data_IF_856672705774
#
_entry.id   IF_856672705774
#
_cell.length_a   1.000
_cell.length_b   1.000
_cell.length_c   1.000
_cell.angle_alpha   90.00
_cell.angle_beta   90.00
_cell.angle_gamma   90.00
#
_symmetry.space_group_name_H-M   'P 1'
#
loop_
_entity.id
_entity.type
_entity.pdbx_description
1 polymer ?
#
# COMPACT_ATOMS: atom_id res chain seq x y z
N UNK A 1 -10.26 9.24 -15.73
CA UNK A 1 -8.96 10.33 -15.67
C UNK A 1 -8.77 10.41 -14.00
N UNK A 2 -7.70 10.81 -13.43
CA UNK A 2 -6.61 10.82 -12.30
C UNK A 2 -7.71 12.24 -12.03
N UNK A 3 -8.44 11.88 -10.88
CA UNK A 3 -8.37 13.03 -9.92
C UNK A 3 -8.13 13.24 -8.46
N UNK A 4 -7.23 14.33 -8.10
CA UNK A 4 -6.40 15.05 -7.05
C UNK A 4 -7.59 16.32 -6.38
N UNK A 5 -7.59 15.93 -4.69
CA UNK A 5 -7.98 16.81 -3.74
C UNK A 5 -6.67 17.46 -3.91
N UNK A 6 -6.87 19.24 -3.53
CA UNK A 6 -5.64 19.85 -3.20
C UNK A 6 -6.10 20.35 -1.96
N UNK A 7 -6.16 19.92 -0.92
CA UNK A 7 -5.92 20.96 0.59
C UNK A 7 -5.22 22.08 1.42
N UNK A 8 -5.32 23.20 1.05
CA UNK A 8 -4.34 23.61 1.55
C UNK A 8 -5.08 25.24 1.94
N UNK A 9 -4.97 25.92 3.39
CA UNK A 9 -5.91 27.45 3.35
C UNK A 9 -5.37 28.26 2.89
N UNK A 10 -4.36 28.62 1.81
CA UNK A 10 -3.10 29.33 1.17
C UNK A 10 -3.97 29.41 -0.44
N UNK A 11 -4.78 30.15 -1.01
CA UNK A 11 -5.43 30.08 -2.42
C UNK A 11 -4.47 30.20 -3.17
N UNK A 12 -3.34 30.83 -3.23
CA UNK A 12 -2.10 31.02 -4.30
C UNK A 12 -1.81 29.38 -4.49
N UNK A 13 -1.24 28.66 -3.38
CA UNK A 13 -0.41 27.06 -3.34
C UNK A 13 -1.63 26.24 -3.86
N UNK A 14 -2.75 26.03 -3.58
CA UNK A 14 -3.58 26.06 -4.36
C UNK A 14 -4.06 25.88 -6.17
N UNK A 15 -3.64 26.98 -6.39
CA UNK A 15 -3.73 27.45 -7.70
C UNK A 15 -2.38 27.22 -8.41
N UNK A 16 -1.29 27.15 -8.27
CA UNK A 16 0.14 26.59 -8.55
C UNK A 16 -0.18 25.03 -8.36
N UNK A 17 -0.37 24.35 -7.57
CA UNK A 17 -0.84 23.11 -7.63
C UNK A 17 -1.37 22.19 -8.33
N UNK A 18 -2.70 23.01 -8.37
CA UNK A 18 -3.85 22.78 -9.33
C UNK A 18 -3.35 22.85 -11.12
N UNK A 19 -2.76 24.24 -11.41
CA UNK A 19 -1.52 24.22 -12.80
C UNK A 19 -1.18 23.16 -13.28
N UNK A 20 0.27 23.28 -12.07
CA UNK A 20 1.00 21.69 -12.17
C UNK A 20 0.49 20.22 -12.90
N UNK A 21 -0.68 20.02 -11.30
CA UNK A 21 -1.48 18.93 -11.83
C UNK A 21 -2.13 18.82 -13.11
N UNK A 22 -2.72 19.87 -13.82
CA UNK A 22 -3.64 20.20 -14.84
C UNK A 22 -2.53 19.52 -16.41
N UNK A 23 -1.06 20.30 -15.85
CA UNK A 23 -0.25 19.80 -16.95
C UNK A 23 0.42 18.28 -16.79
N UNK A 24 -0.13 17.58 -16.00
CA UNK A 24 0.68 16.29 -16.00
C UNK A 24 -1.30 15.23 -16.07
N UNK A 25 -1.83 16.02 -16.70
CA UNK A 25 -2.86 15.61 -16.62
C UNK A 25 -3.96 14.75 -15.76
N UNK A 26 -4.27 15.24 -14.72
CA UNK A 26 -4.99 15.23 -13.48
C UNK A 26 -6.16 16.37 -13.55
N UNK A 27 -7.25 16.07 -13.51
CA UNK A 27 -8.34 16.93 -12.46
C UNK A 27 -8.06 16.97 -10.82
N UNK A 28 -8.39 18.33 -10.70
CA UNK A 28 -8.48 18.87 -9.57
C UNK A 28 -9.71 19.33 -9.06
N UNK A 29 -10.04 19.20 -7.30
CA UNK A 29 -10.90 19.60 -6.60
C UNK A 29 -9.79 20.65 -5.42
N UNK A 30 -10.14 21.70 -5.05
CA UNK A 30 -9.70 22.15 -3.76
C UNK A 30 -10.65 22.41 -3.01
N UNK A 31 -10.35 22.59 -1.96
CA UNK A 31 -10.54 22.89 -0.19
C UNK A 31 -10.04 23.55 0.65
N UNK A 32 -10.20 24.46 1.06
CA UNK A 32 -9.82 25.64 2.14
C UNK A 32 -9.14 25.00 3.36
N UNK A 33 -10.08 23.77 3.77
CA UNK A 33 -9.77 23.31 5.40
C UNK A 33 -10.05 21.82 6.11
N UNK A 34 -10.21 21.51 6.91
CA UNK A 34 -9.73 19.84 6.71
C UNK A 34 -11.70 19.66 6.98
N UNK A 35 -12.32 20.66 7.08
CA UNK A 35 -13.88 20.35 7.07
C UNK A 35 -14.63 20.14 5.56
N UNK A 36 -14.03 21.12 4.64
CA UNK A 36 -14.08 21.28 3.27
C UNK A 36 -13.59 19.87 2.57
N UNK A 37 -12.15 19.49 3.09
CA UNK A 37 -12.06 18.31 2.58
C UNK A 37 -12.88 16.75 2.73
N UNK A 38 -13.09 16.83 4.22
CA UNK A 38 -13.67 15.50 4.61
C UNK A 38 -15.26 15.74 3.83
N UNK A 39 -16.08 17.06 3.45
CA UNK A 39 -17.69 16.69 2.70
C UNK A 39 -17.21 16.10 1.46
N UNK A 40 -15.94 16.64 0.72
CA UNK A 40 -15.76 16.79 -1.09
C UNK A 40 -15.22 14.91 -0.89
N UNK A 41 -14.55 14.53 0.33
CA UNK A 41 -13.96 12.97 -0.04
C UNK A 41 -15.32 12.05 0.46
N UNK A 42 -16.29 12.67 1.08
CA UNK A 42 -17.66 11.42 1.12
C UNK A 42 -18.53 12.18 0.18
N UNK A 43 -18.29 12.86 -0.98
CA UNK A 43 -19.64 13.04 -1.90
C UNK A 43 -18.71 12.44 -3.15
N UNK A 44 -17.28 12.51 -3.71
CA UNK A 44 -16.41 12.07 -4.05
C UNK A 44 -15.67 11.26 -3.89
N UNK A 45 -15.06 10.68 -5.32
CA UNK A 45 -13.95 9.95 -5.15
C UNK A 45 -12.76 10.47 -5.57
N UNK A 46 -11.65 10.29 -4.55
CA UNK A 46 -10.04 11.02 -5.49
C UNK A 46 -9.08 9.57 -5.22
N UNK A 47 -8.17 9.95 -6.38
CA UNK A 47 -7.11 8.80 -6.56
C UNK A 47 -6.10 9.29 -5.59
N UNK A 48 -5.81 10.69 -5.31
CA UNK A 48 -4.95 10.85 -4.25
C UNK A 48 -5.24 12.06 -3.78
N UNK A 49 -4.83 12.38 -2.29
CA UNK A 49 -5.21 13.91 -1.66
C UNK A 49 -3.96 14.48 -1.46
N UNK A 50 -3.84 15.73 -1.81
CA UNK A 50 -2.40 16.60 -1.37
C UNK A 50 -3.01 17.80 0.04
N UNK A 51 -2.42 17.51 1.24
CA UNK A 51 -2.91 17.77 2.56
C UNK A 51 -2.01 18.73 3.19
N UNK A 52 -2.21 19.71 3.22
CA UNK A 52 -1.85 21.17 4.26
C UNK A 52 -1.70 20.33 5.45
N UNK A 53 -0.86 20.88 6.39
CA UNK A 53 -1.01 20.50 8.12
C UNK A 53 -1.66 21.25 8.64
N UNK A 54 -1.01 22.61 8.63
CA UNK A 54 -1.66 23.66 9.37
C UNK A 54 -2.27 24.50 8.66
N UNK A 55 -3.41 23.93 8.75
CA UNK A 55 -4.63 24.63 8.13
C UNK A 55 -5.54 25.25 9.57
N UNK A 56 -6.74 26.29 9.18
CA UNK A 56 -7.40 26.51 10.53
C UNK A 56 -8.75 25.50 10.98
N UNK A 57 -9.23 25.65 11.39
CA UNK A 57 -10.48 24.88 11.89
C UNK A 57 -10.47 23.29 12.12
N UNK A 58 -9.90 22.67 10.93
CA UNK A 58 -9.51 21.36 11.05
C UNK A 58 -8.26 21.16 10.50
N UNK A 59 -6.91 20.69 11.70
CA UNK A 59 -5.46 20.94 10.99
C UNK A 59 -5.80 19.51 10.44
N UNK A 60 -4.04 19.14 9.38
CA UNK A 60 -4.53 18.10 8.25
C UNK A 60 -4.50 16.64 9.10
N UNK A 61 -3.32 16.44 10.19
CA UNK A 61 -3.50 15.38 10.65
C UNK A 61 -4.96 15.06 11.36
N UNK A 62 -5.38 15.82 11.83
CA UNK A 62 -6.76 15.35 12.16
C UNK A 62 -7.91 15.14 11.24
N UNK A 63 -8.03 15.56 9.89
CA UNK A 63 -8.45 15.78 9.05
C UNK A 63 -8.24 14.23 7.92
N UNK A 64 -6.62 14.09 8.26
CA UNK A 64 -5.97 12.77 7.28
C UNK A 64 -6.74 11.44 8.07
N UNK A 65 -6.79 11.82 9.71
CA UNK A 65 -6.94 10.36 10.43
C UNK A 65 -8.70 9.93 9.90
N UNK A 66 -9.60 11.07 9.50
CA UNK A 66 -11.16 11.27 9.38
C UNK A 66 -11.21 10.36 8.01
N UNK A 67 -10.40 11.05 6.85
CA UNK A 67 -10.12 10.89 5.77
C UNK A 67 -9.91 8.61 5.43
N UNK A 68 -9.06 8.58 6.19
CA UNK A 68 -8.27 7.12 6.17
C UNK A 68 -9.53 6.28 6.39
N UNK A 69 -10.26 6.51 7.56
CA UNK A 69 -11.32 5.73 8.17
C UNK A 69 -12.54 5.76 7.10
N UNK A 70 -12.76 6.74 6.23
CA UNK A 70 -13.70 6.74 5.30
C UNK A 70 -13.51 6.29 3.86
N UNK A 71 -12.21 6.39 3.44
CA UNK A 71 -12.01 5.72 1.91
C UNK A 71 -10.28 5.76 2.41
N UNK A 72 -9.85 4.43 1.42
CA UNK A 72 -8.45 4.04 1.76
C UNK A 72 -7.81 4.84 0.05
N UNK A 73 -8.03 5.86 0.39
CA UNK A 73 -7.06 7.03 -0.63
C UNK A 73 -5.98 7.62 -0.39
N UNK A 74 -4.78 7.56 -1.02
CA UNK A 74 -3.22 8.18 -1.03
C UNK A 74 -3.76 9.49 -0.23
N UNK A 75 -2.77 9.73 0.65
CA UNK A 75 -2.53 10.95 1.28
C UNK A 75 -0.64 11.59 0.99
N UNK A 76 -0.89 12.37 0.50
CA UNK A 76 0.56 13.33 0.19
C UNK A 76 0.34 14.56 1.34
N UNK A 77 1.18 14.34 2.54
CA UNK A 77 0.89 15.76 3.60
C UNK A 77 2.34 16.87 3.09
N UNK A 78 1.51 18.21 2.85
CA UNK A 78 2.47 18.97 3.37
C UNK A 78 3.07 20.10 4.67
N UNK A 79 3.82 20.03 4.59
CA UNK A 79 4.41 20.35 6.07
C UNK A 79 5.17 21.66 6.26
N UNK A 80 4.81 22.80 7.06
CA UNK A 80 5.90 23.51 7.07
C UNK A 80 7.26 23.49 7.53
N UNK A 81 7.34 22.29 8.82
CA UNK A 81 8.29 22.08 9.81
C UNK A 81 9.02 20.54 9.17
N UNK A 82 10.22 20.79 9.57
CA UNK A 82 11.40 19.27 9.36
C UNK A 82 11.07 18.41 10.89
N UNK A 83 10.82 18.67 11.28
CA UNK A 83 10.32 18.12 12.73
C UNK A 83 10.33 16.06 12.22
N UNK A 84 11.30 15.69 12.92
CA UNK A 84 11.31 13.60 12.70
C UNK A 84 10.07 13.27 13.51
N UNK A 85 9.50 14.23 14.52
CA UNK A 85 8.47 13.62 15.01
C UNK A 85 6.89 14.01 14.41
N UNK A 86 6.39 14.90 13.21
CA UNK A 86 5.96 15.05 11.99
C UNK A 86 5.57 14.03 11.12
N UNK A 87 6.71 13.49 10.95
CA UNK A 87 6.74 12.26 9.91
C UNK A 87 6.93 10.91 10.48
N UNK A 88 7.16 10.43 11.66
CA UNK A 88 7.07 9.35 12.48
C UNK A 88 5.37 9.71 12.63
N UNK A 89 4.24 10.68 13.10
CA UNK A 89 3.02 10.77 13.70
C UNK A 89 1.91 10.63 12.23
N UNK A 90 2.91 11.22 10.96
CA UNK A 90 2.08 10.83 9.79
C UNK A 90 2.12 9.49 9.33
N UNK A 91 3.77 8.51 9.32
CA UNK A 91 3.00 7.50 9.00
C UNK A 91 2.68 6.37 9.60
N UNK A 92 2.00 6.59 11.32
CA UNK A 92 1.51 5.46 12.20
C UNK A 92 -0.24 6.07 11.61
N UNK A 93 -0.41 7.62 11.10
CA UNK A 93 -2.34 7.57 10.55
C UNK A 93 -1.79 7.08 9.14
N UNK A 94 -0.78 6.44 8.72
CA UNK A 94 -0.91 5.72 7.21
C UNK A 94 -1.13 7.09 6.23
N UNK A 95 -0.14 7.68 6.19
CA UNK A 95 0.35 8.90 5.15
C UNK A 95 1.49 8.06 4.19
N UNK A 96 0.89 8.69 2.66
CA UNK A 96 1.66 7.52 1.82
C UNK A 96 2.80 8.54 1.55
N UNK A 97 3.00 9.83 1.40
CA UNK A 97 4.49 10.31 1.52
C UNK A 97 4.10 11.97 2.16
N UNK A 98 5.26 12.84 2.10
CA UNK A 98 5.28 13.55 3.15
C UNK A 98 6.26 14.41 2.43
N UNK A 99 5.96 15.99 2.29
CA UNK A 99 6.59 16.83 1.57
C UNK A 99 6.60 18.14 2.06
N UNK A 100 7.95 18.80 2.36
CA UNK A 100 8.39 19.91 3.44
C UNK A 100 8.43 21.22 2.43
N UNK A 101 7.60 21.77 2.93
CA UNK A 101 7.56 23.60 2.70
C UNK A 101 8.58 24.17 3.08
N UNK A 102 9.54 24.85 1.85
CA UNK A 102 8.78 25.31 0.46
C UNK A 102 9.03 24.28 -0.29
N UNK A 103 8.48 23.91 -1.21
CA UNK A 103 8.34 22.34 -2.37
C UNK A 103 8.74 23.19 -3.64
N UNK A 104 9.37 22.09 -4.42
CA UNK A 104 9.28 22.70 -5.79
C UNK A 104 7.58 22.27 -6.13
N UNK A 105 6.82 22.73 -6.94
CA UNK A 105 5.52 21.84 -7.58
C UNK A 105 5.71 20.80 -8.54
N UNK A 106 7.12 20.35 -9.44
CA UNK A 106 7.54 20.08 -10.13
C UNK A 106 8.02 18.46 -9.41
N UNK A 107 8.47 18.82 -7.78
CA UNK A 107 8.70 17.70 -7.29
C UNK A 107 7.34 16.75 -7.12
N UNK A 108 6.74 17.83 -6.64
CA UNK A 108 5.39 16.74 -5.62
C UNK A 108 4.62 16.21 -7.09
N UNK A 109 4.47 16.76 -7.95
CA UNK A 109 4.08 16.33 -8.89
C UNK A 109 4.56 14.70 -9.03
N UNK A 110 5.81 14.74 -9.34
CA UNK A 110 6.65 13.28 -9.57
C UNK A 110 5.88 12.46 -8.02
N UNK A 111 6.01 13.01 -6.92
CA UNK A 111 5.75 12.32 -5.79
C UNK A 111 4.51 11.75 -6.12
N UNK A 112 3.35 12.75 -6.65
CA UNK A 112 1.89 12.28 -6.63
C UNK A 112 2.19 11.00 -7.46
N UNK A 113 2.90 11.20 -8.95
CA UNK A 113 2.83 9.94 -9.81
C UNK A 113 2.96 8.76 -9.28
N UNK A 114 4.58 8.48 -8.20
CA UNK A 114 5.10 7.28 -7.66
C UNK A 114 3.99 6.69 -6.65
N UNK A 115 2.92 7.35 -5.78
CA UNK A 115 1.92 7.68 -5.06
C UNK A 115 1.17 6.65 -5.89
N UNK A 116 0.04 7.36 -6.93
CA UNK A 116 -0.44 6.82 -7.64
C UNK A 116 -0.37 5.61 -8.24
N UNK A 117 1.09 5.81 -8.80
CA UNK A 117 1.59 4.29 -9.57
C UNK A 117 1.25 3.09 -8.76
N UNK A 118 2.08 3.38 -7.35
CA UNK A 118 1.32 2.26 -5.72
C UNK A 118 0.13 1.90 -5.82
N UNK A 119 -0.40 2.96 -5.62
CA UNK A 119 -1.95 2.84 -5.45
C UNK A 119 -2.89 2.08 -6.31
N UNK A 120 -2.30 2.33 -8.09
CA UNK A 120 -2.86 1.44 -8.70
C UNK A 120 -2.33 0.34 -9.10
N UNK A 121 -0.91 -0.13 -8.29
CA UNK A 121 -0.79 -1.78 -8.41
C UNK A 121 -0.84 -2.02 -6.97
N UNK A 122 -1.75 -1.33 -6.12
CA UNK A 122 -2.10 -2.21 -4.60
C UNK A 122 -3.65 -2.12 -4.98
N UNK A 123 -4.58 -1.64 -5.93
CA UNK A 123 -5.91 -1.90 -6.47
C UNK A 123 -5.66 -3.12 -7.54
N UNK A 124 -6.20 -4.39 -6.79
CA UNK A 124 -6.22 -5.72 -7.02
C UNK A 124 -5.07 -6.38 -7.44
N UNK A 125 -3.63 -6.41 -6.50
CA UNK A 125 -2.48 -7.58 -7.07
C UNK A 125 -2.83 -8.68 -6.43
N UNK A 126 -3.72 -8.86 -7.26
CA UNK A 126 -4.49 -10.67 -7.93
C UNK A 126 -3.78 -11.31 -8.86
N UNK A 127 -2.81 -12.55 -7.92
CA UNK A 127 -1.86 -12.98 -8.68
C UNK A 127 -3.05 -14.05 -9.32
N UNK A 128 -3.14 -14.40 -10.50
CA UNK A 128 -3.64 -15.76 -10.69
C UNK A 128 -2.72 -16.99 -12.07
N UNK A 129 -2.91 -18.03 -11.67
CA UNK A 129 -2.23 -18.61 -12.34
C UNK A 129 -3.18 -20.16 -12.38
N UNK A 130 -3.55 -20.63 -13.41
CA UNK A 130 -5.16 -21.50 -13.67
C UNK A 130 -6.02 -21.25 -12.85
N UNK A 131 -6.29 -22.11 -12.00
CA UNK A 131 -7.89 -21.44 -11.17
C UNK A 131 -7.23 -21.53 -9.48
N UNK A 132 -6.06 -21.26 -9.38
CA UNK A 132 -5.46 -20.57 -8.48
C UNK A 132 -5.27 -18.64 -8.53
N UNK A 133 -6.29 -18.68 -7.45
CA UNK A 133 -6.40 -17.24 -7.16
C UNK A 133 -5.74 -16.67 -5.78
N UNK A 134 -5.18 -15.94 -6.11
CA UNK A 134 -4.19 -15.44 -4.96
C UNK A 134 -4.83 -13.59 -4.75
N UNK A 135 -5.50 -13.01 -3.86
CA UNK A 135 -5.79 -12.23 -3.81
C UNK A 135 -4.52 -11.31 -2.61
N UNK A 136 -3.88 -10.68 -3.02
CA UNK A 136 -2.22 -10.18 -2.24
C UNK A 136 -2.93 -9.09 -0.61
N UNK A 137 -4.06 -8.24 -1.38
CA UNK A 137 -4.44 -7.09 -0.90
C UNK A 137 -5.11 -7.58 0.71
N UNK A 138 -6.01 -8.37 -0.59
CA UNK A 138 -6.81 -8.68 0.65
C UNK A 138 -6.76 -10.47 1.39
N UNK A 139 -5.89 -10.47 1.48
CA UNK A 139 -4.97 -11.41 1.97
C UNK A 139 -5.63 -12.75 1.95
N UNK A 140 -6.09 -13.23 0.71
CA UNK A 140 -7.33 -14.36 0.86
C UNK A 140 -6.44 -15.30 -0.80
N UNK A 141 -6.93 -16.67 -0.62
CA UNK A 141 -6.56 -17.58 -1.41
C UNK A 141 -7.85 -18.59 -1.69
N UNK A 142 -7.93 -18.71 -3.54
CA UNK A 142 -9.07 -19.80 -4.01
C UNK A 142 -8.00 -20.36 -4.65
N UNK A 143 -8.84 -21.75 -4.66
CA UNK A 143 -8.74 -22.84 -5.40
C UNK A 143 -9.58 -23.10 -6.08
N UNK A 144 -9.68 -22.84 -7.36
CA UNK A 144 -10.72 -23.27 -8.40
C UNK A 144 -12.24 -22.51 -8.13
N UNK A 145 -12.21 -21.45 -7.80
CA UNK A 145 -13.61 -20.91 -7.17
C UNK A 145 -14.07 -21.22 -6.14
N UNK A 146 -13.05 -21.74 -5.15
CA UNK A 146 -13.18 -21.74 -3.54
C UNK A 146 -12.23 -21.59 -2.66
N UNK A 147 -12.42 -20.92 -1.45
CA UNK A 147 -11.79 -20.14 -0.50
C UNK A 147 -11.29 -21.21 -0.01
N UNK A 148 -9.73 -21.57 -0.03
CA UNK A 148 -8.91 -21.78 0.55
C UNK A 148 -8.65 -21.81 2.27
N UNK A 149 -8.89 -23.27 2.55
CA UNK A 149 -8.67 -23.17 4.13
C UNK A 149 -7.44 -22.76 4.64
N UNK A 150 -6.66 -21.38 4.62
CA UNK A 150 -5.26 -21.51 5.02
C UNK A 150 -5.07 -20.61 6.35
N UNK A 151 -4.46 -20.81 7.05
CA UNK A 151 -3.96 -20.20 8.81
C UNK A 151 -3.52 -19.12 8.03
N UNK A 152 -3.07 -17.72 8.70
CA UNK A 152 -2.96 -16.28 8.53
C UNK A 152 -1.09 -16.54 8.32
N UNK A 153 -0.51 -17.58 8.75
CA UNK A 153 0.87 -18.02 8.54
C UNK A 153 1.34 -18.55 7.45
N UNK A 154 0.47 -19.50 6.77
CA UNK A 154 0.48 -20.32 5.85
C UNK A 154 0.07 -19.17 4.52
N UNK A 155 -1.18 -18.09 4.65
CA UNK A 155 -1.21 -16.99 4.03
C UNK A 155 -0.21 -16.27 3.79
N UNK A 156 0.34 -15.77 4.73
CA UNK A 156 1.84 -14.92 4.85
C UNK A 156 2.97 -15.52 3.82
N UNK A 157 3.30 -16.40 4.45
CA UNK A 157 4.31 -17.67 3.62
C UNK A 157 4.03 -17.52 1.89
N UNK A 158 2.69 -18.19 1.64
CA UNK A 158 2.18 -17.55 0.30
C UNK A 158 2.54 -16.35 -0.82
N UNK A 159 2.19 -15.80 -0.22
CA UNK A 159 2.07 -14.15 -0.26
C UNK A 159 3.40 -13.71 -0.51
N UNK A 160 4.23 -14.04 0.13
CA UNK A 160 5.89 -13.50 -0.05
C UNK A 160 6.27 -14.41 -0.71
N UNK A 161 6.27 -15.74 -0.72
CA UNK A 161 6.79 -16.53 -2.05
C UNK A 161 6.41 -16.40 -3.52
N UNK A 162 4.72 -16.02 -3.66
CA UNK A 162 4.28 -15.27 -4.86
C UNK A 162 4.71 -13.89 -5.32
N UNK A 163 5.27 -13.00 -4.37
CA UNK A 163 5.90 -11.64 -4.93
C UNK A 163 7.08 -11.79 -4.96
N UNK A 164 8.00 -12.98 -4.63
CA UNK A 164 9.16 -13.48 -5.40
C UNK A 164 8.91 -14.64 -6.00
N UNK A 165 8.16 -14.80 -6.74
CA UNK A 165 7.88 -16.16 -7.97
C UNK A 165 9.19 -16.14 -8.66
N UNK A 166 9.65 -17.37 -9.12
CA UNK A 166 11.02 -17.68 -9.77
C UNK A 166 11.96 -17.26 -9.58
N UNK A 167 12.30 -16.89 -7.87
CA UNK A 167 13.12 -17.13 -7.11
C UNK A 167 13.25 -17.81 -6.24
N UNK A 168 14.58 -18.49 -6.17
CA UNK A 168 14.87 -19.29 -4.77
C UNK A 168 15.01 -19.08 -3.68
N UNK A 169 14.27 -19.09 -2.70
CA UNK A 169 14.36 -18.75 -1.03
C UNK A 169 14.88 -19.58 -0.32
N UNK A 170 15.62 -19.21 0.50
CA UNK A 170 16.30 -19.92 1.45
C UNK A 170 15.38 -19.92 2.61
N UNK A 171 15.68 -21.30 3.57
CA UNK A 171 14.83 -21.42 4.40
C UNK A 171 14.48 -20.00 5.69
N UNK A 172 15.99 -20.13 5.98
CA UNK A 172 16.12 -18.96 6.56
C UNK A 172 15.81 -17.47 6.25
N UNK A 173 15.70 -16.75 5.10
CA UNK A 173 15.32 -16.05 4.78
C UNK A 173 13.40 -16.26 4.79
N UNK A 174 12.91 -17.38 4.26
CA UNK A 174 11.33 -17.32 4.26
C UNK A 174 11.19 -17.53 5.80
N UNK A 175 11.75 -17.67 7.22
CA UNK A 175 11.82 -17.90 8.39
C UNK A 175 11.70 -16.57 8.86
N UNK A 176 12.64 -15.67 8.45
CA UNK A 176 13.06 -14.16 9.23
C UNK A 176 11.60 -13.46 8.47
N UNK A 177 11.54 -13.35 7.07
CA UNK A 177 10.32 -12.54 6.93
C UNK A 177 9.26 -12.86 7.01
N UNK A 178 8.74 -14.16 7.15
CA UNK A 178 7.55 -14.11 7.62
C UNK A 178 7.49 -14.76 8.98
N UNK A 179 8.21 -14.87 9.97
CA UNK A 179 8.35 -14.96 11.30
C UNK A 179 8.56 -13.91 11.72
N UNK A 180 9.11 -13.03 11.48
CA UNK A 180 10.57 -12.22 12.28
C UNK A 180 11.34 -12.61 12.60
N UNK A 181 12.57 -11.43 12.77
CA UNK A 181 13.81 -11.80 13.32
C UNK A 181 13.87 -11.90 14.83
N UNK A 182 13.15 -12.65 15.49
CA UNK A 182 13.23 -12.83 16.71
C UNK A 182 12.57 -13.80 17.03
N UNK A 183 12.12 -14.68 16.38
CA UNK A 183 11.45 -16.03 16.24
C UNK A 183 12.79 -17.27 16.12
N UNK A 184 13.27 -17.71 17.42
CA UNK A 184 13.96 -18.54 18.01
C UNK A 184 13.76 -20.44 17.18
N UNK A 185 13.08 -20.17 16.02
CA UNK A 185 12.55 -21.38 15.50
C UNK A 185 13.29 -22.00 14.72
N UNK A 186 13.32 -23.46 14.64
CA UNK A 186 14.20 -24.25 13.81
C UNK A 186 13.49 -24.15 12.58
N UNK A 187 14.13 -24.17 10.99
CA UNK A 187 14.13 -23.98 9.69
C UNK A 187 13.36 -24.73 9.42
N UNK A 188 12.59 -26.29 10.46
CA UNK A 188 12.02 -27.39 9.98
C UNK A 188 10.34 -26.77 10.50
N UNK A 189 9.98 -25.44 11.20
CA UNK A 189 8.99 -24.60 10.83
C UNK A 189 8.22 -24.39 9.56
N UNK A 190 9.91 -23.98 8.79
CA UNK A 190 9.17 -23.52 7.22
C UNK A 190 8.55 -25.06 6.46
N UNK A 191 9.40 -25.82 6.82
CA UNK A 191 9.24 -27.30 6.01
C UNK A 191 7.68 -27.82 6.42
N UNK A 192 7.33 -27.84 7.87
CA UNK A 192 5.93 -27.97 7.81
C UNK A 192 4.77 -27.01 7.21
N UNK A 193 5.11 -25.75 7.26
CA UNK A 193 4.14 -24.70 6.60
C UNK A 193 4.10 -24.87 5.29
N UNK A 194 4.81 -25.09 4.84
CA UNK A 194 5.23 -25.87 3.00
C UNK A 194 4.55 -26.82 3.15
N UNK A 195 4.34 -27.80 3.66
CA UNK A 195 3.62 -29.23 3.32
C UNK A 195 2.24 -28.82 3.77
N UNK A 196 1.97 -28.34 4.83
CA UNK A 196 0.32 -27.82 4.79
C UNK A 196 -0.21 -27.18 3.78
N UNK A 197 0.49 -26.29 3.46
CA UNK A 197 0.52 -25.25 2.46
C UNK A 197 0.49 -26.14 0.73
N UNK A 198 1.35 -26.64 0.22
CA UNK A 198 0.83 -27.64 -0.79
C UNK A 198 -0.54 -28.56 -0.69
N UNK A 199 -0.94 -28.76 0.37
CA UNK A 199 -2.42 -29.81 0.87
C UNK A 199 -3.36 -28.69 0.38
N UNK A 200 -3.20 -27.89 1.01
CA UNK A 200 -4.24 -26.66 1.10
C UNK A 200 -4.67 -25.98 -0.32
N UNK A 201 -3.24 -25.93 -0.94
CA UNK A 201 -3.63 -25.71 -2.57
C UNK A 201 -3.79 -26.81 -2.78
N UNK A 202 -3.74 -28.33 -3.11
CA UNK A 202 -4.44 -29.01 -3.73
C UNK A 202 -3.23 -29.61 -5.46
N UNK A 203 -4.46 -29.01 -6.27
CA UNK A 203 -4.08 -28.95 -7.74
C UNK A 203 -2.93 -28.75 -7.77
N UNK A 204 -2.74 -27.48 -7.42
CA UNK A 204 -1.04 -26.23 -7.94
C UNK A 204 0.03 -26.60 -6.51
N UNK A 205 -0.47 -27.60 -6.21
CA UNK A 205 1.02 -27.80 -4.74
C UNK A 205 2.02 -28.07 -5.56
N UNK A 206 2.22 -28.30 -7.39
CA UNK A 206 3.49 -28.42 -7.47
C UNK A 206 3.96 -27.21 -8.05
N UNK A 207 3.24 -26.09 -7.99
CA UNK A 207 3.73 -24.65 -8.25
C UNK A 207 4.79 -24.16 -6.64
N UNK A 208 4.50 -24.99 -5.77
CA UNK A 208 5.67 -24.69 -4.79
C UNK A 208 6.66 -25.47 -4.77
N UNK A 209 7.73 -25.37 -5.86
CA UNK A 209 9.35 -26.45 -5.86
C UNK A 209 10.05 -26.39 -4.74
N UNK A 210 10.47 -27.60 -4.58
CA UNK A 210 11.94 -27.57 -3.79
C UNK A 210 12.93 -27.77 -4.22
N UNK A 211 14.07 -26.75 -4.36
CA UNK A 211 15.02 -26.64 -4.27
C UNK A 211 16.43 -27.01 -3.53
N UNK A 212 16.95 -28.08 -4.02
CA UNK A 212 17.41 -28.83 -3.06
C UNK A 212 18.74 -27.96 -2.64
N UNK A 213 19.09 -28.21 -1.06
CA UNK A 213 20.15 -27.52 -0.84
C UNK A 213 19.85 -25.97 -0.65
N UNK A 214 18.67 -25.28 -0.99
CA UNK A 214 18.52 -24.03 -0.79
C UNK A 214 16.99 -23.95 0.13
N UNK A 215 16.11 -24.28 -0.59
CA UNK A 215 14.90 -24.13 0.34
C UNK A 215 13.72 -24.45 -0.45
N UNK A 216 12.96 -23.07 -1.18
CA UNK A 216 11.49 -23.46 -1.81
C UNK A 216 11.61 -21.58 -2.79
N UNK A 217 10.75 -22.40 -3.94
CA UNK A 217 10.36 -21.34 -5.24
C UNK A 217 8.91 -21.33 -5.53
N UNK A 218 7.98 -20.32 -5.83
CA UNK A 218 6.64 -20.46 -6.05
C UNK A 218 7.38 -20.34 -7.50
N UNK A 219 6.66 -21.35 -8.29
CA UNK A 219 6.69 -20.70 -9.93
C UNK A 219 5.54 -20.63 -10.09
N UNK A 220 5.69 -19.57 -11.40
CA UNK A 220 4.44 -18.53 -11.90
C UNK A 220 4.34 -19.47 -13.36
#
# INVERSE_FOLDING_TARGET
>A
MTRVLIVDDEKNIREVVREYAHLNGYETDGAADGYEALEKVRDNDYDCIILDIMMPKLDGFSACKQIKKMKPVPVIMLSARQEEYDKLFGFELGVDDYVVKPFSPKELMARVKVVLDRSRRSEHRVFTVDGLVIDIEGRSVTVDGKKANLTPKEVDLLLFMVEHRNIALSRTRLLEEVWNYDYFGDDRTVDTHIKMLRHNLGPYRDRIVTVRGMGYKFEA
#
